data_IF_619472129706
#
_entry.id   IF_619472129706
#
_cell.length_a   1.000
_cell.length_b   1.000
_cell.length_c   1.000
_cell.angle_alpha   90.00
_cell.angle_beta   90.00
_cell.angle_gamma   90.00
#
_symmetry.space_group_name_H-M   'P 1'
#
loop_
_entity.id
_entity.type
_entity.pdbx_description
1 polymer ?
#
# COMPACT_ATOMS: atom_id res chain seq x y z
N UNK A 1 -4.33 -5.77 10.06
CA UNK A 1 -3.51 -6.66 9.89
C UNK A 1 -2.57 -6.27 8.61
N UNK A 2 -1.22 -6.43 8.92
CA UNK A 2 -0.56 -6.18 7.77
C UNK A 2 0.36 -7.14 6.82
N UNK A 3 0.14 -6.88 5.52
CA UNK A 3 0.82 -7.89 4.80
C UNK A 3 2.29 -7.40 3.65
N UNK A 4 2.95 -7.97 3.47
CA UNK A 4 4.06 -7.86 3.13
C UNK A 4 3.66 -8.86 1.53
N UNK A 5 3.48 -7.67 0.59
CA UNK A 5 3.12 -8.84 -0.82
C UNK A 5 4.54 -7.85 -1.96
N UNK A 6 5.56 -9.08 -1.98
CA UNK A 6 5.94 -8.50 -3.65
C UNK A 6 5.58 -8.51 -4.78
N UNK A 7 4.37 -9.28 -4.82
CA UNK A 7 3.57 -8.75 -6.14
C UNK A 7 2.95 -7.38 -6.34
N UNK A 8 2.85 -6.32 -5.77
CA UNK A 8 2.52 -5.10 -5.35
C UNK A 8 3.79 -4.59 -5.53
N UNK A 9 3.33 -3.54 -6.71
CA UNK A 9 4.71 -2.34 -6.60
C UNK A 9 4.46 -1.19 -5.63
N UNK A 10 3.21 -1.02 -5.24
CA UNK A 10 2.71 0.22 -4.09
C UNK A 10 2.71 -0.34 -2.84
N UNK A 11 2.64 0.60 -1.96
CA UNK A 11 2.07 0.40 -0.60
C UNK A 11 0.62 0.92 -0.56
N UNK A 12 -0.03 -0.35 0.03
CA UNK A 12 -1.66 -0.18 -0.24
C UNK A 12 -2.07 0.43 1.07
N UNK A 13 -2.95 1.16 1.77
CA UNK A 13 -3.98 1.25 2.35
C UNK A 13 -5.52 1.31 2.35
N UNK A 14 -6.42 0.46 3.13
CA UNK A 14 -7.68 0.82 3.04
C UNK A 14 -8.18 1.54 3.38
N UNK A 15 -8.95 2.86 2.66
CA UNK A 15 -9.74 4.13 2.42
C UNK A 15 -10.16 4.29 4.20
N UNK A 16 -10.65 3.09 4.41
CA UNK A 16 -11.64 3.18 6.35
C UNK A 16 -10.68 3.90 7.12
N UNK A 17 -9.75 2.68 6.90
CA UNK A 17 -8.48 3.22 8.14
C UNK A 17 -7.65 4.46 8.00
N UNK A 18 -7.33 4.64 6.73
CA UNK A 18 -7.23 6.59 6.43
C UNK A 18 -8.31 6.99 7.33
N UNK A 19 -9.13 7.61 7.03
CA UNK A 19 -10.23 8.01 7.42
C UNK A 19 -10.58 7.85 9.17
N UNK A 20 -10.27 6.70 9.64
CA UNK A 20 -10.27 6.47 11.09
C UNK A 20 -9.12 7.33 11.86
N UNK A 21 -8.01 7.16 11.10
CA UNK A 21 -7.17 8.01 11.69
C UNK A 21 -6.47 8.77 11.40
N UNK A 22 -7.40 9.24 10.53
CA UNK A 22 -7.50 10.90 10.45
C UNK A 22 -6.08 11.45 9.96
N UNK A 23 -5.90 10.55 8.44
CA UNK A 23 -4.71 10.69 7.93
C UNK A 23 -5.05 12.12 6.84
N UNK A 24 -4.09 12.48 6.21
CA UNK A 24 -4.22 13.70 5.20
C UNK A 24 -4.40 12.70 3.60
N UNK A 25 -5.78 12.74 3.05
CA UNK A 25 -6.09 12.32 2.37
C UNK A 25 -5.86 13.05 0.77
N UNK A 26 -5.20 12.80 -0.19
CA UNK A 26 -5.03 13.57 -1.24
C UNK A 26 -5.37 13.30 -2.37
N UNK A 27 -5.98 13.71 -3.73
CA UNK A 27 -6.18 13.32 -4.52
C UNK A 27 -4.85 12.72 -5.83
N UNK A 28 -4.83 11.78 -6.03
CA UNK A 28 -3.56 11.25 -6.73
C UNK A 28 -4.55 11.17 -8.53
N UNK A 29 -3.07 10.69 -9.46
CA UNK A 29 -3.16 10.55 -10.63
C UNK A 29 -3.73 9.01 -10.39
N UNK A 30 -5.14 9.40 -11.16
CA UNK A 30 -6.03 7.64 -11.44
C UNK A 30 -5.35 6.51 -12.09
N UNK A 31 -5.62 5.38 -11.16
CA UNK A 31 -4.51 4.20 -12.12
C UNK A 31 -5.62 3.14 -11.53
N UNK A 32 -5.91 2.11 -12.69
CA UNK A 32 -6.56 1.06 -12.48
C UNK A 32 -5.68 -0.46 -12.64
N UNK A 33 -5.86 -1.21 -11.56
CA UNK A 33 -5.08 -2.37 -11.16
C UNK A 33 -6.28 -3.42 -11.51
N UNK A 34 -5.75 -4.82 -12.05
CA UNK A 34 -6.97 -5.80 -12.10
C UNK A 34 -6.85 -6.87 -11.21
N UNK A 35 -7.14 -7.18 -9.75
CA UNK A 35 -7.53 -7.88 -9.12
C UNK A 35 -7.81 -9.42 -9.30
N UNK A 36 -7.56 -10.24 -8.76
CA UNK A 36 -7.50 -11.84 -8.80
C UNK A 36 -8.88 -12.61 -9.29
N UNK A 37 -9.98 -11.70 -9.06
CA UNK A 37 -11.34 -11.43 -9.41
C UNK A 37 -11.80 -10.81 -10.99
N UNK A 38 -10.87 -10.86 -11.83
CA UNK A 38 -11.43 -10.00 -13.13
C UNK A 38 -11.51 -8.35 -13.19
N UNK A 39 -12.30 -7.86 -11.27
CA UNK A 39 -12.01 -6.66 -11.14
C UNK A 39 -10.96 -5.68 -11.33
N UNK A 40 -11.90 -4.66 -11.80
CA UNK A 40 -10.72 -3.42 -11.76
C UNK A 40 -10.68 -2.21 -10.63
N UNK A 41 -10.42 -2.40 -9.61
CA UNK A 41 -9.89 -1.07 -8.56
C UNK A 41 -9.23 -0.26 -9.25
N UNK A 42 -9.98 1.04 -9.12
CA UNK A 42 -9.61 2.51 -9.77
C UNK A 42 -8.95 2.98 -8.19
N UNK A 43 -7.95 3.31 -8.01
CA UNK A 43 -7.25 4.16 -6.93
C UNK A 43 -7.49 5.43 -7.51
N UNK A 44 -8.14 6.84 -7.14
CA UNK A 44 -7.90 8.23 -6.42
C UNK A 44 -7.47 9.24 -5.81
N UNK A 45 -6.77 7.98 -4.23
CA UNK A 45 -6.52 9.03 -3.52
C UNK A 45 -5.29 8.09 -3.18
N UNK A 46 -3.87 8.80 -2.02
CA UNK A 46 -3.31 8.59 -1.51
C UNK A 46 -3.22 9.24 0.07
N UNK A 47 -2.38 8.80 0.55
CA UNK A 47 -1.76 9.53 1.36
C UNK A 47 0.20 9.40 1.57
N UNK A 48 0.34 10.60 1.51
CA UNK A 48 2.13 10.62 0.95
C UNK A 48 2.90 10.22 1.89
N UNK A 49 2.33 10.80 3.57
CA UNK A 49 3.56 11.10 4.71
C UNK A 49 2.62 10.36 5.75
N UNK A 50 2.69 8.87 5.69
CA UNK A 50 2.11 8.17 6.52
C UNK A 50 3.11 7.96 7.87
N UNK A 51 2.96 7.59 8.60
CA UNK A 51 3.99 7.24 9.62
C UNK A 51 3.67 5.91 10.32
N UNK A 52 4.52 4.58 9.78
CA UNK A 52 4.00 3.41 10.34
C UNK A 52 5.99 2.88 11.32
N UNK A 53 4.93 2.76 12.42
CA UNK A 53 5.96 2.51 13.26
C UNK A 53 6.34 0.77 13.23
N UNK A 54 7.15 -0.11 13.62
CA UNK A 54 7.72 -0.86 14.37
C UNK A 54 8.43 -1.01 15.25
N UNK A 55 8.51 -2.12 16.45
CA UNK A 55 9.00 -2.05 17.42
C UNK A 55 10.43 -1.32 17.55
N UNK A 56 11.52 -1.08 16.79
CA UNK A 56 12.60 -0.18 16.68
C UNK A 56 12.63 0.62 15.67
N UNK A 57 11.78 0.79 14.61
CA UNK A 57 11.82 1.75 13.14
C UNK A 57 10.62 2.17 12.92
N UNK A 58 10.68 3.35 12.75
CA UNK A 58 9.63 4.17 11.85
C UNK A 58 10.00 4.83 11.06
N UNK A 59 9.10 3.83 9.50
CA UNK A 59 8.98 4.05 8.14
C UNK A 59 8.51 5.46 7.68
N UNK A 60 8.15 6.89 7.03
CA UNK A 60 7.18 7.13 6.35
C UNK A 60 7.57 7.18 4.83
N UNK A 61 6.17 6.55 4.49
CA UNK A 61 5.58 5.83 3.71
C UNK A 61 4.78 6.57 3.12
N UNK A 62 4.81 6.81 1.44
CA UNK A 62 3.13 6.92 0.81
C UNK A 62 2.40 5.21 0.57
N UNK A 63 0.76 5.62 0.82
CA UNK A 63 0.10 4.60 0.56
C UNK A 63 -0.67 5.42 -0.93
N UNK A 64 -1.53 4.09 -1.27
CA UNK A 64 -2.22 4.73 -2.42
C UNK A 64 -3.87 4.17 -1.54
N UNK A 65 -5.05 4.51 -1.57
CA UNK A 65 -6.00 4.40 -0.79
C UNK A 65 -7.01 3.07 -2.03
N UNK A 66 -7.02 1.88 -1.28
CA UNK A 66 -8.32 0.90 -1.39
C UNK A 66 -9.47 1.35 -1.25
N UNK A 67 -10.38 1.45 -2.06
CA UNK A 67 -11.69 1.73 -1.87
C UNK A 67 -12.69 0.46 -1.47
N UNK A 68 -12.63 -0.43 -1.35
CA UNK A 68 -13.24 -1.76 -1.21
C UNK A 68 -12.90 -2.43 0.54
N UNK A 69 -13.56 -3.62 0.76
CA UNK A 69 -13.62 -4.46 1.65
C UNK A 69 -11.85 -4.93 1.16
N UNK A 70 -11.34 -5.44 1.92
CA UNK A 70 -9.71 -5.74 1.79
C UNK A 70 -8.80 -5.91 3.10
N UNK A 71 -7.48 -6.00 2.91
CA UNK A 71 -6.75 -6.17 3.96
C UNK A 71 -6.27 -4.63 4.35
N UNK A 72 -6.02 -4.53 5.68
CA UNK A 72 -6.02 -3.02 6.72
C UNK A 72 -4.60 -2.81 5.65
N UNK A 73 -3.40 -2.81 5.82
CA UNK A 73 -1.83 -2.71 5.55
C UNK A 73 -1.57 -3.59 4.26
N UNK A 74 -0.97 -3.14 3.19
CA UNK A 74 -0.20 -3.70 2.59
C UNK A 74 1.08 -3.45 1.87
N UNK A 75 2.62 -4.01 2.54
CA UNK A 75 3.55 -3.14 2.06
C UNK A 75 3.85 -4.05 0.58
N UNK A 76 3.76 -3.75 -0.45
CA UNK A 76 4.92 -3.61 -1.66
C UNK A 76 6.27 -3.41 -2.07
N UNK A 77 6.71 -3.79 -2.57
CA UNK A 77 7.94 -3.41 -3.28
C UNK A 77 8.64 -2.03 -3.08
N UNK A 78 7.66 -0.77 -2.77
CA UNK A 78 7.68 0.34 -2.61
C UNK A 78 8.70 0.50 -1.04
N UNK A 79 8.18 -0.60 -0.14
CA UNK A 79 8.55 -0.53 0.79
C UNK A 79 10.30 -1.45 1.16
N UNK A 80 9.75 -2.18 0.56
CA UNK A 80 10.71 -3.43 0.49
C UNK A 80 12.05 -2.92 -0.11
N UNK A 81 12.25 -2.08 -0.77
CA UNK A 81 13.39 -1.40 -1.57
C UNK A 81 13.92 -0.35 -0.65
N UNK A 82 13.43 0.38 0.67
CA UNK A 82 13.42 1.17 1.36
C UNK A 82 14.26 0.30 2.35
N UNK A 83 14.32 -0.75 3.17
CA UNK A 83 14.82 -2.00 4.16
C UNK A 83 15.92 -2.21 3.37
N UNK A 84 16.34 -2.24 2.31
CA UNK A 84 17.55 -2.70 1.36
C UNK A 84 17.50 -3.42 0.34
N UNK A 85 18.60 -4.03 -0.36
CA UNK A 85 18.38 -4.55 -1.53
C UNK A 85 17.62 -6.07 -1.29
N UNK A 86 16.86 -6.13 -2.38
CA UNK A 86 16.00 -7.41 -1.90
C UNK A 86 16.14 -8.20 -3.51
N UNK A 87 16.00 -9.70 -3.77
CA UNK A 87 16.29 -10.36 -4.56
C UNK A 87 14.47 -11.29 -4.79
N UNK A 88 13.97 -11.03 -5.54
CA UNK A 88 12.78 -11.54 -6.07
C UNK A 88 13.20 -12.83 -6.46
N UNK A 89 12.64 -14.15 -6.33
CA UNK A 89 12.96 -15.85 -6.53
C UNK A 89 11.74 -16.15 -7.73
N UNK A 90 11.72 -16.20 -8.38
CA UNK A 90 10.65 -16.36 -9.79
C UNK A 90 11.00 -18.11 -10.17
N UNK A 91 9.92 -18.69 -9.42
CA UNK A 91 9.60 -20.50 -9.87
C UNK A 91 9.28 -20.59 -11.17
N UNK A 92 10.12 -21.04 -12.21
CA UNK A 92 9.56 -21.45 -13.44
C UNK A 92 9.07 -22.86 -13.76
#
# INVERSE_FOLDING_TARGET
MVLVDSGNFHNILQSHLAKHLHLNIEPTQSFSIMVGNRDNVIYNNCCLAVPLTFPTHTFTLPFYLLPNEGLGIVLGIAWLSSIGPYEQIFYS
#
